data_IF_649095613477
#
_entry.id   IF_649095613477
#
_cell.length_a   1.000
_cell.length_b   1.000
_cell.length_c   1.000
_cell.angle_alpha   90.00
_cell.angle_beta   90.00
_cell.angle_gamma   90.00
#
_symmetry.space_group_name_H-M   'P 1'
#
loop_
_entity.id
_entity.type
_entity.pdbx_description
1 polymer ?
#
# COMPACT_ATOMS: atom_id res chain seq x y z
N UNK A 1 20.63 11.08 -2.75
CA UNK A 1 21.96 10.80 -3.03
C UNK A 1 22.47 10.30 -3.91
N UNK A 2 23.19 10.55 -4.45
CA UNK A 2 23.92 10.57 -5.59
C UNK A 2 25.95 9.86 -5.34
N UNK A 3 25.77 9.20 -4.72
CA UNK A 3 27.29 8.70 -4.18
C UNK A 3 28.69 8.93 -4.86
N UNK A 4 27.66 7.91 -6.33
CA UNK A 4 28.72 8.16 -7.60
C UNK A 4 28.02 8.66 -9.09
N UNK A 5 28.33 8.71 -10.02
CA UNK A 5 28.10 9.41 -11.02
C UNK A 5 26.97 8.05 -11.59
N UNK A 6 25.87 8.69 -11.93
CA UNK A 6 24.69 7.50 -12.37
C UNK A 6 24.36 6.91 -11.75
N UNK A 7 24.52 7.11 -9.94
CA UNK A 7 23.92 5.63 -8.85
C UNK A 7 23.04 6.70 -8.06
N UNK A 8 21.71 6.71 -8.33
CA UNK A 8 20.48 7.24 -7.30
C UNK A 8 20.42 6.34 -6.24
N UNK A 9 20.41 6.50 -4.65
CA UNK A 9 19.73 5.72 -3.49
C UNK A 9 18.72 6.71 -3.39
N UNK A 10 17.18 6.12 -3.41
CA UNK A 10 16.03 6.78 -2.94
C UNK A 10 15.40 6.13 -1.30
N UNK A 11 15.04 6.56 -0.67
CA UNK A 11 14.42 6.13 0.65
C UNK A 11 12.86 6.67 0.91
N UNK A 12 12.06 6.22 0.89
CA UNK A 12 10.79 6.58 0.93
C UNK A 12 10.32 6.41 2.02
N UNK A 13 9.91 7.04 3.25
CA UNK A 13 9.11 6.66 4.89
C UNK A 13 8.10 7.24 4.75
N UNK A 14 6.71 6.71 4.74
CA UNK A 14 5.17 7.23 5.00
C UNK A 14 4.86 6.58 6.18
N UNK A 15 4.68 7.67 7.26
CA UNK A 15 3.89 6.74 8.39
C UNK A 15 2.67 7.35 8.67
N UNK A 16 1.14 7.05 8.51
CA UNK A 16 -0.06 7.66 8.98
C UNK A 16 -0.53 6.62 9.74
N UNK A 17 -1.39 7.81 10.74
CA UNK A 17 -2.06 7.33 11.59
C UNK A 17 -3.84 7.83 11.02
N UNK A 18 -4.73 7.55 12.09
CA UNK A 18 -6.28 8.09 11.38
C UNK A 18 -6.93 7.13 13.08
N UNK A 19 -7.52 8.08 13.93
CA UNK A 19 -8.30 7.54 14.90
C UNK A 19 -9.77 7.91 14.85
N UNK A 20 -11.24 7.44 14.78
CA UNK A 20 -12.42 7.91 14.76
C UNK A 20 -12.70 7.54 15.73
N UNK A 21 -13.71 8.23 16.61
CA UNK A 21 -14.32 8.07 18.05
C UNK A 21 -15.92 8.37 17.22
N UNK A 22 -16.53 7.46 17.79
CA UNK A 22 -17.97 7.69 17.28
C UNK A 22 -19.26 7.69 18.49
N UNK A 23 -20.40 8.16 18.90
CA UNK A 23 -20.95 8.12 20.02
C UNK A 23 -22.54 8.44 19.15
N UNK A 24 -23.13 7.55 20.12
CA UNK A 24 -24.69 7.42 18.98
C UNK A 24 -25.54 7.24 20.22
N UNK A 25 -26.41 8.11 20.44
CA UNK A 25 -27.36 8.18 21.85
C UNK A 25 -28.47 7.88 21.09
N UNK A 26 -29.34 7.04 21.27
CA UNK A 26 -30.68 6.32 21.17
C UNK A 26 -31.42 6.83 22.07
N UNK A 27 -32.34 8.48 21.84
CA UNK A 27 -33.01 8.88 23.40
C UNK A 27 -34.25 7.84 24.10
N UNK A 28 -34.04 8.39 25.46
CA UNK A 28 -34.92 7.15 25.48
C UNK A 28 -36.41 7.38 25.15
N UNK A 29 -36.91 9.03 24.91
CA UNK A 29 -38.23 9.75 24.74
C UNK A 29 -38.21 9.69 23.03
N UNK A 30 -37.28 8.51 22.43
CA UNK A 30 -37.90 7.90 20.84
C UNK A 30 -38.66 6.88 21.36
N UNK A 31 -39.87 7.05 20.05
CA UNK A 31 -40.80 6.21 20.01
C UNK A 31 -40.24 5.23 20.29
N UNK A 32 -41.02 3.67 20.70
CA UNK A 32 -40.83 2.19 20.69
C UNK A 32 -39.07 2.45 21.28
N UNK A 33 -38.67 2.73 22.18
CA UNK A 33 -37.70 2.79 23.52
C UNK A 33 -37.92 2.03 24.68
N UNK A 34 -37.69 0.71 24.39
CA UNK A 34 -38.45 0.10 25.54
C UNK A 34 -37.51 0.03 27.05
N UNK A 35 -35.87 0.92 27.07
CA UNK A 35 -35.07 0.20 28.24
C UNK A 35 -34.68 1.61 28.78
N UNK A 36 -35.47 3.12 28.79
CA UNK A 36 -34.88 3.93 28.96
C UNK A 36 -33.53 4.98 28.27
N UNK A 37 -33.58 4.53 26.90
CA UNK A 37 -32.25 5.01 26.17
C UNK A 37 -31.10 3.83 25.82
N UNK A 38 -30.52 4.10 25.26
CA UNK A 38 -29.43 3.43 24.69
C UNK A 38 -28.01 4.63 24.44
N UNK A 39 -26.55 4.31 24.88
CA UNK A 39 -25.46 5.04 24.42
C UNK A 39 -24.93 4.13 23.85
N UNK A 40 -24.43 4.02 22.62
CA UNK A 40 -23.26 3.25 22.33
C UNK A 40 -22.01 3.89 21.90
N UNK A 41 -20.92 3.35 22.05
CA UNK A 41 -19.25 4.34 21.64
C UNK A 41 -18.90 3.65 20.75
N UNK A 42 -18.33 3.59 19.65
CA UNK A 42 -17.20 3.34 18.90
C UNK A 42 -16.02 4.12 18.55
N UNK A 43 -14.06 3.40 18.68
CA UNK A 43 -13.83 3.96 18.26
C UNK A 43 -12.53 2.74 17.34
N UNK A 44 -12.18 3.63 16.11
CA UNK A 44 -11.41 2.92 15.42
C UNK A 44 -10.51 3.77 14.98
N UNK A 45 -8.86 2.49 15.00
CA UNK A 45 -8.01 3.24 14.39
C UNK A 45 -7.05 2.35 13.60
N UNK A 46 -6.69 3.70 12.69
CA UNK A 46 -5.44 3.10 11.25
C UNK A 46 -4.11 3.64 11.72
N UNK A 47 -3.77 2.80 12.03
CA UNK A 47 -1.99 2.74 11.44
C UNK A 47 -1.28 2.40 10.30
N UNK A 48 -0.66 2.75 9.27
CA UNK A 48 0.00 2.42 8.45
C UNK A 48 1.59 2.86 7.89
N UNK A 49 2.57 1.78 8.18
CA UNK A 49 4.03 2.64 7.90
C UNK A 49 3.76 2.16 6.44
N UNK A 50 4.43 2.89 4.97
CA UNK A 50 5.05 2.60 3.93
C UNK A 50 6.45 2.89 3.65
N UNK A 51 7.07 2.28 3.06
CA UNK A 51 8.66 1.93 3.03
C UNK A 51 9.05 1.59 1.80
N UNK A 52 9.90 2.00 0.74
CA UNK A 52 10.53 1.97 -0.30
C UNK A 52 11.61 2.43 -0.19
N UNK A 53 12.43 1.46 -0.85
CA UNK A 53 14.37 1.69 -0.53
C UNK A 53 14.17 1.28 -2.36
N UNK A 54 15.10 2.06 -3.24
CA UNK A 54 15.88 2.04 -4.34
C UNK A 54 17.28 2.17 -4.70
N UNK A 55 17.91 1.40 -5.42
CA UNK A 55 19.29 1.53 -6.04
C UNK A 55 18.96 2.28 -7.33
N UNK A 56 19.24 3.17 -8.38
CA UNK A 56 19.38 2.93 -9.82
C UNK A 56 20.85 3.10 -10.01
N UNK A 57 20.86 2.65 -10.73
CA UNK A 57 22.15 2.80 -11.92
C UNK A 57 21.74 3.05 -13.33
N UNK A 58 22.58 4.20 -13.68
CA UNK A 58 22.60 4.52 -15.00
C UNK A 58 24.00 4.86 -15.97
N UNK A 59 24.36 4.29 -16.99
CA UNK A 59 25.57 4.21 -17.65
C UNK A 59 25.79 4.64 -18.73
N UNK A 60 26.26 5.20 -19.35
CA UNK A 60 26.34 5.15 -20.29
C UNK A 60 27.88 4.78 -21.16
N UNK A 61 28.54 3.55 -21.81
CA UNK A 61 29.75 3.76 -22.05
C UNK A 61 29.68 2.77 -23.63
N UNK A 62 30.11 4.30 -24.18
CA UNK A 62 30.06 4.56 -26.18
C UNK A 62 29.00 4.19 -26.52
N UNK A 63 28.29 2.84 -27.38
CA UNK A 63 26.99 2.85 -27.74
C UNK A 63 26.91 1.75 -27.02
N UNK A 64 27.07 1.17 -25.73
CA UNK A 64 26.32 0.57 -24.40
C UNK A 64 25.53 1.32 -23.45
N UNK A 65 24.35 1.72 -23.46
CA UNK A 65 23.22 2.10 -22.03
C UNK A 65 23.04 0.84 -21.26
N UNK A 66 23.31 1.18 -19.95
CA UNK A 66 22.74 0.34 -19.13
C UNK A 66 21.78 1.25 -18.29
N UNK A 67 20.33 0.71 -17.60
CA UNK A 67 19.63 1.23 -16.52
C UNK A 67 19.42 0.10 -15.81
N UNK A 68 19.88 0.35 -14.88
CA UNK A 68 19.66 -1.45 -13.50
C UNK A 68 19.03 -0.69 -12.51
N UNK A 69 18.40 -0.98 -11.77
CA UNK A 69 16.95 -0.13 -10.83
C UNK A 69 16.93 -1.75 -9.82
N UNK A 70 17.06 -1.61 -8.31
CA UNK A 70 16.90 -3.08 -7.74
C UNK A 70 16.10 -1.78 -6.41
N UNK A 71 15.37 -3.07 -5.86
CA UNK A 71 14.20 -2.60 -4.96
C UNK A 71 13.81 -3.37 -3.91
N UNK A 72 13.63 -2.79 -2.23
CA UNK A 72 12.08 -3.50 -1.33
C UNK A 72 11.01 -2.57 -1.08
N UNK A 73 10.52 -2.72 -1.29
CA UNK A 73 9.27 -1.96 -0.37
C UNK A 73 8.28 -3.04 0.76
N UNK A 74 7.47 -2.38 1.50
CA UNK A 74 7.13 -3.04 2.68
C UNK A 74 5.58 -1.96 3.11
N UNK A 75 4.61 -2.71 3.21
CA UNK A 75 3.46 -1.61 3.68
C UNK A 75 2.72 -2.64 4.69
N UNK A 76 2.68 -1.92 6.09
CA UNK A 76 1.73 -2.44 6.80
C UNK A 76 0.83 -1.89 7.79
N UNK A 77 -0.28 -2.22 7.69
CA UNK A 77 -1.66 -2.04 8.43
C UNK A 77 -1.72 -2.42 9.69
N UNK A 78 -1.81 -2.03 10.47
CA UNK A 78 -2.35 -2.47 12.32
C UNK A 78 -3.97 -1.46 11.86
N UNK A 79 -4.99 -2.12 11.90
CA UNK A 79 -6.42 -1.66 12.42
C UNK A 79 -6.41 -2.23 13.68
N UNK A 80 -7.59 -1.47 14.66
CA UNK A 80 -8.15 -1.69 15.97
C UNK A 80 -9.10 -0.96 16.02
N UNK A 81 -9.73 -2.04 16.78
CA UNK A 81 -11.40 -1.73 16.66
C UNK A 81 -11.69 -1.79 17.96
N UNK A 82 -12.45 -0.64 18.78
CA UNK A 82 -12.74 -1.11 19.71
C UNK A 82 -14.65 -0.82 20.25
N UNK A 83 -15.57 -1.21 20.56
CA UNK A 83 -17.03 -0.67 21.00
C UNK A 83 -17.28 -1.24 22.21
N UNK A 84 -18.53 -0.38 22.60
CA UNK A 84 -19.67 -1.00 23.58
C UNK A 84 -20.53 -0.27 23.58
N UNK A 85 -21.80 -0.95 24.38
CA UNK A 85 -23.05 -0.29 24.09
C UNK A 85 -23.81 -0.65 25.23
N UNK A 86 -24.63 0.10 26.30
CA UNK A 86 -25.64 -0.22 27.11
C UNK A 86 -26.58 0.59 27.15
N UNK A 87 -27.62 0.48 27.88
CA UNK A 87 -28.76 0.62 27.91
C UNK A 87 -29.29 1.26 29.65
N UNK A 88 -30.29 2.33 29.59
CA UNK A 88 -30.46 2.92 30.84
C UNK A 88 -29.49 3.86 31.48
N UNK A 89 -29.99 5.38 31.06
CA UNK A 89 -29.04 6.35 30.96
C UNK A 89 -29.50 7.12 32.36
N UNK A 90 -28.93 7.70 33.11
CA UNK A 90 -28.84 8.56 34.22
C UNK A 90 -29.51 9.88 33.60
N UNK A 91 -29.01 10.83 32.92
CA UNK A 91 -29.17 11.60 31.44
C UNK A 91 -29.45 11.35 30.01
N UNK A 92 -30.55 11.75 29.82
CA UNK A 92 -30.79 11.11 28.85
C UNK A 92 -30.82 11.41 27.21
N UNK A 93 -29.67 13.11 27.68
CA UNK A 93 -29.21 13.63 26.72
C UNK A 93 -27.46 13.53 26.42
N UNK A 94 -27.21 12.53 27.49
CA UNK A 94 -25.21 12.17 27.28
C UNK A 94 -25.36 10.85 26.74
N UNK A 95 -24.61 10.78 25.53
CA UNK A 95 -24.49 9.34 24.94
C UNK A 95 -23.08 9.12 25.06
N UNK A 96 -22.68 8.76 26.35
CA UNK A 96 -21.35 7.97 26.95
C UNK A 96 -21.90 7.10 27.77
N UNK A 97 -21.04 5.88 27.57
CA UNK A 97 -21.01 4.75 28.05
C UNK A 97 -20.96 4.99 29.85
N UNK A 98 -20.36 5.60 30.58
CA UNK A 98 -20.47 5.93 31.80
C UNK A 98 -21.22 6.47 32.61
N UNK A 99 -22.51 7.13 31.82
CA UNK A 99 -23.97 7.02 31.93
C UNK A 99 -24.72 6.16 31.55
N UNK A 100 -24.58 5.41 31.53
CA UNK A 100 -25.49 4.13 31.27
C UNK A 100 -25.24 2.67 32.40
N UNK A 101 -26.45 2.59 33.30
CA UNK A 101 -26.43 1.80 34.10
C UNK A 101 -27.34 0.35 33.82
N UNK A 102 -27.55 0.24 33.10
CA UNK A 102 -28.31 -1.47 31.95
C UNK A 102 -27.46 -2.17 32.43
N UNK A 103 -27.79 -3.76 32.91
CA UNK A 103 -26.74 -5.01 33.06
C UNK A 103 -26.97 -5.78 32.32
N UNK A 104 -28.50 -5.98 31.53
CA UNK A 104 -29.29 -7.02 30.81
C UNK A 104 -28.68 -6.93 29.27
N UNK A 105 -28.46 -5.73 29.05
CA UNK A 105 -28.19 -5.56 27.30
C UNK A 105 -26.59 -4.90 26.77
N UNK A 106 -25.60 -5.04 27.89
CA UNK A 106 -24.04 -4.66 27.75
C UNK A 106 -24.14 -5.35 26.42
N UNK A 107 -22.87 -4.51 25.88
CA UNK A 107 -22.35 -5.09 24.31
C UNK A 107 -21.14 -4.60 24.50
N UNK A 108 -19.80 -5.17 24.16
CA UNK A 108 -18.70 -4.63 23.99
C UNK A 108 -18.06 -6.12 22.63
N UNK A 109 -17.34 -5.05 21.79
CA UNK A 109 -16.59 -5.66 21.03
C UNK A 109 -15.23 -5.16 20.84
N UNK A 110 -14.09 -6.15 20.59
CA UNK A 110 -12.58 -5.23 20.09
C UNK A 110 -12.04 -6.54 19.29
N UNK A 111 -11.36 -5.71 18.27
CA UNK A 111 -10.61 -6.72 17.30
C UNK A 111 -9.17 -6.41 17.14
N UNK A 112 -7.74 -6.65 16.68
CA UNK A 112 -7.27 -5.86 16.29
C UNK A 112 -6.59 -6.92 14.86
N UNK A 113 -6.95 -6.36 13.64
CA UNK A 113 -6.28 -6.91 12.26
C UNK A 113 -4.51 -6.41 11.78
N UNK A 114 -3.72 -6.77 11.79
CA UNK A 114 -2.57 -6.48 10.76
C UNK A 114 -2.58 -7.58 9.27
N UNK A 115 -2.09 -6.45 8.79
CA UNK A 115 -1.80 -6.93 7.39
C UNK A 115 -0.31 -6.35 6.97
N UNK A 116 0.25 -7.42 6.32
CA UNK A 116 1.42 -7.01 5.70
C UNK A 116 1.86 -7.28 4.24
N UNK A 117 2.36 -6.77 3.19
CA UNK A 117 2.89 -7.21 2.18
C UNK A 117 4.45 -6.74 2.27
N UNK A 118 5.35 -7.00 1.51
CA UNK A 118 6.89 -6.96 1.22
C UNK A 118 7.24 -7.23 -0.26
N UNK A 119 7.97 -6.52 -0.89
CA UNK A 119 8.51 -7.11 -2.23
C UNK A 119 9.57 -6.46 -2.56
N UNK A 120 10.38 -7.67 -3.18
CA UNK A 120 11.96 -7.50 -4.32
C UNK A 120 11.38 -7.09 -5.34
N UNK A 121 12.07 -6.21 -6.27
CA UNK A 121 12.24 -6.05 -7.41
C UNK A 121 13.34 -5.37 -7.95
N UNK A 122 13.85 -6.11 -9.30
CA UNK A 122 14.41 -5.49 -10.42
C UNK A 122 14.35 -4.86 -11.49
N UNK A 123 15.40 -4.60 -12.50
CA UNK A 123 14.82 -4.43 -13.70
C UNK A 123 16.03 -4.30 -14.35
N UNK A 124 16.78 -4.60 -15.34
CA UNK A 124 17.81 -3.96 -16.41
C UNK A 124 16.88 -3.91 -17.72
N UNK A 125 17.42 -2.86 -17.95
CA UNK A 125 17.08 -1.85 -19.15
C UNK A 125 18.48 -1.65 -19.97
N UNK A 126 18.99 -2.29 -21.13
CA UNK A 126 20.05 -2.25 -22.13
C UNK A 126 19.62 -1.92 -23.03
N UNK A 127 20.66 -0.76 -24.11
CA UNK A 127 20.38 -0.44 -25.38
C UNK A 127 21.83 -0.66 -25.81
N UNK A 128 22.06 -1.08 -27.27
CA UNK A 128 23.10 -0.94 -27.51
C UNK A 128 22.87 0.03 -28.92
N UNK A 129 23.52 0.94 -29.24
CA UNK A 129 23.70 1.81 -30.11
C UNK A 129 22.07 2.77 -30.09
N UNK A 130 21.09 2.98 -29.33
CA UNK A 130 19.62 3.26 -29.27
C UNK A 130 19.00 2.42 -30.80
N UNK A 131 19.57 1.27 -30.86
CA UNK A 131 19.04 0.41 -31.82
C UNK A 131 18.38 -1.04 -31.96
N UNK A 132 19.13 -1.66 -30.33
CA UNK A 132 18.58 -2.93 -30.11
C UNK A 132 18.62 -2.78 -28.31
N UNK A 133 17.25 -2.88 -27.79
CA UNK A 133 16.75 -2.93 -26.62
C UNK A 133 16.17 -4.14 -26.15
N UNK A 134 17.06 -4.34 -24.86
CA UNK A 134 16.37 -5.27 -24.17
C UNK A 134 15.84 -4.38 -22.28
N UNK A 135 14.99 -5.23 -22.02
CA UNK A 135 14.47 -5.29 -20.92
C UNK A 135 14.04 -6.62 -20.04
N UNK A 136 14.46 -6.58 -18.92
CA UNK A 136 13.77 -7.52 -18.08
C UNK A 136 13.56 -6.92 -16.70
N UNK A 137 12.68 -7.71 -16.21
CA UNK A 137 12.10 -7.34 -15.09
C UNK A 137 11.42 -8.56 -14.02
N UNK A 138 12.37 -8.86 -12.38
CA UNK A 138 11.88 -9.56 -11.81
C UNK A 138 11.81 -9.16 -10.77
N UNK A 139 9.68 -9.57 -10.00
CA UNK A 139 9.91 -8.97 -8.80
C UNK A 139 9.31 -10.17 -8.08
N UNK A 140 9.89 -10.40 -7.10
CA UNK A 140 8.98 -11.06 -5.72
C UNK A 140 8.08 -10.58 -4.60
N UNK A 141 7.02 -10.77 -4.12
CA UNK A 141 5.69 -10.27 -3.39
C UNK A 141 5.61 -11.69 -2.46
N UNK A 142 5.55 -11.02 -1.02
CA UNK A 142 4.83 -11.27 -0.29
C UNK A 142 3.42 -10.69 0.49
N UNK A 143 2.38 -11.55 1.03
CA UNK A 143 1.46 -11.07 1.75
C UNK A 143 1.10 -11.97 2.75
N UNK A 144 0.58 -10.81 4.09
CA UNK A 144 0.00 -12.05 5.18
C UNK A 144 -1.41 -12.41 5.20
N UNK A 145 -2.10 -12.26 3.74
CA UNK A 145 -3.38 -12.66 3.97
C UNK A 145 -3.66 -13.68 3.27
N UNK A 146 -2.42 -14.56 2.87
CA UNK A 146 -1.67 -15.74 2.28
C UNK A 146 -1.28 -16.84 3.58
N UNK A 147 -2.12 -18.05 3.33
CA UNK A 147 -1.20 -19.45 4.10
C UNK A 147 0.19 -19.04 4.52
N UNK A 148 0.77 -19.39 5.84
CA UNK A 148 1.90 -19.92 5.62
C UNK A 148 2.61 -20.58 5.23
N UNK A 149 3.71 -20.54 4.78
CA UNK A 149 4.67 -21.79 3.06
C UNK A 149 3.76 -20.92 2.11
N UNK A 150 2.70 -20.09 1.66
CA UNK A 150 2.33 -19.62 0.45
C UNK A 150 2.10 -18.22 0.14
N UNK A 151 2.98 -17.73 0.89
CA UNK A 151 2.71 -16.01 1.26
C UNK A 151 4.08 -15.30 -0.06
N UNK A 152 4.34 -16.12 -0.87
CA UNK A 152 5.37 -15.50 -2.18
C UNK A 152 4.86 -15.60 -3.08
N UNK A 153 5.04 -15.27 -4.16
CA UNK A 153 4.75 -14.95 -5.57
C UNK A 153 6.11 -14.40 -6.51
N UNK A 154 6.46 -15.19 -7.17
CA UNK A 154 7.61 -14.31 -8.32
C UNK A 154 6.78 -14.55 -9.70
N UNK A 155 7.50 -13.29 -10.07
CA UNK A 155 6.97 -12.61 -11.70
C UNK A 155 7.92 -11.81 -11.71
N UNK A 156 8.13 -12.39 -13.59
CA UNK A 156 8.98 -12.04 -14.28
C UNK A 156 8.46 -11.43 -15.83
N UNK A 157 9.22 -10.58 -16.31
CA UNK A 157 8.88 -10.59 -17.84
C UNK A 157 10.05 -9.65 -18.60
N UNK A 158 10.06 -10.32 -19.99
CA UNK A 158 11.18 -10.00 -20.14
C UNK A 158 10.62 -8.64 -21.89
N UNK A 159 11.77 -8.09 -22.40
CA UNK A 159 10.88 -7.28 -23.51
C UNK A 159 12.38 -6.97 -24.52
N UNK A 160 12.07 -7.11 -25.50
CA UNK A 160 13.38 -6.59 -26.88
C UNK A 160 12.02 -5.45 -27.92
N UNK A 161 13.15 -4.61 -28.26
CA UNK A 161 12.87 -3.82 -29.21
C UNK A 161 14.15 -3.58 -30.27
N UNK A 162 13.28 -3.48 -31.19
CA UNK A 162 14.46 -3.16 -32.20
C UNK A 162 14.47 -2.10 -33.53
N UNK A 163 14.58 -1.40 -33.65
CA UNK A 163 14.28 0.37 -34.00
C UNK A 163 14.97 0.22 -35.28
N UNK A 164 14.41 -0.76 -36.50
CA UNK A 164 15.01 -0.96 -37.60
C UNK A 164 15.09 0.33 -38.88
N UNK A 165 14.60 1.70 -38.41
CA UNK A 165 14.62 2.88 -39.38
C UNK A 165 15.94 3.59 -38.86
N UNK A 166 16.68 2.63 -38.05
CA UNK A 166 18.20 3.41 -37.76
C UNK A 166 19.65 2.27 -38.52
N UNK A 167 19.27 1.46 -39.14
CA UNK A 167 19.83 0.21 -40.00
C UNK A 167 20.20 0.99 -41.17
N UNK A 168 20.88 0.68 -41.92
CA UNK A 168 22.25 1.04 -42.74
C UNK A 168 21.30 0.63 -43.84
N UNK A 169 20.70 0.07 -44.23
CA UNK A 169 19.79 -0.77 -45.15
C UNK A 169 18.69 0.04 -45.45
N UNK A 170 17.69 0.65 -44.42
CA UNK A 170 16.65 1.15 -44.25
C UNK A 170 16.77 3.09 -44.32
N UNK A 171 17.83 3.41 -44.29
CA UNK A 171 18.41 4.60 -44.55
C UNK A 171 18.12 5.76 -45.72
N UNK A 172 18.23 5.00 -46.74
CA UNK A 172 17.76 5.97 -47.74
C UNK A 172 15.83 5.71 -47.63
N UNK A 173 14.83 5.26 -47.34
CA UNK A 173 13.50 4.54 -47.52
C UNK A 173 12.92 6.14 -46.78
N UNK A 174 12.42 7.11 -47.06
CA UNK A 174 12.21 8.28 -46.67
C UNK A 174 10.45 8.45 -46.07
N UNK A 175 9.93 6.82 -46.20
CA UNK A 175 8.58 6.83 -45.57
C UNK A 175 7.91 6.27 -44.24
N UNK A 176 9.59 5.72 -43.76
CA UNK A 176 9.31 5.04 -42.56
C UNK A 176 9.78 6.01 -41.92
N UNK A 177 9.19 6.58 -40.46
CA UNK A 177 9.70 7.76 -39.65
C UNK A 177 10.13 6.79 -38.64
N UNK A 178 9.41 5.59 -38.17
CA UNK A 178 9.27 4.70 -37.08
C UNK A 178 8.78 3.04 -37.91
N UNK A 179 10.04 2.39 -37.15
CA UNK A 179 9.50 0.72 -37.24
C UNK A 179 10.27 0.15 -35.81
#
# INVERSE_FOLDING_TARGET
ITPIEGLILDANLNAFSSNTRANDLASAFASGQADDGEASVSANRYFTVNQRYTVNYDKSLGDHHFNILAGYEQYKLKYQYLSGSNTRLYDPFIGELGNAFGTSKKKNNSFTNNYMTEGFFGRVMYDYADKYFVNASLRRDASSAFAPGHRWGTFGSVGLAWQMNKEDFLKDVKWIDLL
#
